data_IF_227323000124
#
_entry.id   IF_227323000124
#
_cell.length_a   1.000
_cell.length_b   1.000
_cell.length_c   1.000
_cell.angle_alpha   90.00
_cell.angle_beta   90.00
_cell.angle_gamma   90.00
#
_symmetry.space_group_name_H-M   'P 1'
#
loop_
_entity.id
_entity.type
_entity.pdbx_description
1 polymer ?
#
# COMPACT_ATOMS: atom_id res chain seq x y z
N UNK A 1 17.72 -20.09 -5.28
CA UNK A 1 17.90 -20.14 -4.17
C UNK A 1 18.20 -18.81 -3.14
N UNK A 2 18.62 -17.58 -3.70
CA UNK A 2 18.79 -16.47 -3.41
C UNK A 2 17.36 -15.75 -3.16
N UNK A 3 16.13 -16.01 -3.82
CA UNK A 3 14.27 -15.80 -3.28
C UNK A 3 14.31 -16.43 -1.84
N UNK A 4 15.13 -17.57 -1.71
CA UNK A 4 14.22 -18.31 0.17
C UNK A 4 14.61 -17.13 0.93
N UNK A 5 16.51 -16.59 1.11
CA UNK A 5 16.78 -16.29 2.14
C UNK A 5 15.94 -14.59 2.06
N UNK A 6 15.47 -14.36 1.35
CA UNK A 6 14.90 -12.99 1.54
C UNK A 6 13.89 -13.00 2.34
N UNK A 7 13.29 -14.33 2.32
CA UNK A 7 11.96 -14.48 3.02
C UNK A 7 11.87 -14.88 4.27
N UNK A 8 13.52 -14.79 4.81
CA UNK A 8 13.46 -14.98 6.58
C UNK A 8 13.20 -14.00 7.29
N UNK A 9 13.26 -12.70 6.98
CA UNK A 9 13.20 -11.39 7.71
C UNK A 9 11.80 -10.66 7.81
N UNK A 10 10.81 -11.79 7.40
CA UNK A 10 9.42 -11.23 8.15
C UNK A 10 9.14 -10.94 9.69
N UNK A 11 8.36 -9.78 9.94
CA UNK A 11 8.44 -9.00 11.30
C UNK A 11 7.66 -10.16 11.47
N UNK A 12 8.22 -11.26 12.47
CA UNK A 12 7.23 -12.09 12.43
C UNK A 12 7.41 -12.25 14.60
N UNK A 13 7.45 -10.60 15.15
CA UNK A 13 6.53 -10.53 16.63
C UNK A 13 5.72 -9.46 16.75
N UNK A 14 5.20 -9.13 15.71
CA UNK A 14 4.25 -7.68 15.88
C UNK A 14 2.64 -8.83 15.64
N UNK A 15 2.06 -8.51 16.90
CA UNK A 15 1.08 -9.09 17.02
C UNK A 15 -0.06 -8.07 16.23
N UNK A 16 -0.26 -6.77 16.26
CA UNK A 16 -0.95 -6.19 15.75
C UNK A 16 -0.67 -6.61 13.88
N UNK A 17 0.91 -6.55 13.53
CA UNK A 17 0.78 -7.08 12.46
C UNK A 17 0.46 -8.29 11.83
N UNK A 18 0.14 -9.16 12.53
CA UNK A 18 -0.32 -10.81 12.20
C UNK A 18 -2.31 -10.80 12.42
N UNK A 19 -2.74 -9.58 13.28
CA UNK A 19 -4.18 -9.44 13.34
C UNK A 19 -4.62 -8.47 12.05
N UNK A 20 -4.01 -7.26 11.96
CA UNK A 20 -4.66 -6.01 10.77
C UNK A 20 -4.30 -6.96 9.23
N UNK A 21 -4.06 -8.09 8.86
CA UNK A 21 -3.99 -8.54 7.58
C UNK A 21 -5.35 -9.72 7.71
N UNK A 22 -5.47 -11.08 8.79
CA UNK A 22 -6.28 -11.38 8.79
C UNK A 22 -7.87 -10.27 9.09
N UNK A 23 -7.99 -9.50 9.72
CA UNK A 23 -9.02 -8.24 9.53
C UNK A 23 -9.42 -7.90 8.03
N UNK A 24 -8.47 -7.71 7.56
CA UNK A 24 -8.78 -6.92 5.94
C UNK A 24 -8.99 -8.47 5.22
N UNK A 25 -8.55 -9.38 5.29
CA UNK A 25 -8.99 -10.92 4.80
C UNK A 25 -11.01 -11.45 5.07
N UNK A 26 -11.03 -10.58 6.67
CA UNK A 26 -12.21 -11.25 6.88
C UNK A 26 -13.19 -10.18 6.79
N UNK A 27 -12.86 -9.31 6.32
CA UNK A 27 -13.70 -7.92 6.22
C UNK A 27 -14.04 -8.15 4.45
N UNK A 28 -13.09 -7.71 3.76
CA UNK A 28 -13.59 -8.09 2.38
C UNK A 28 -13.87 -9.14 2.05
N UNK A 29 -13.79 -10.73 2.43
CA UNK A 29 -14.93 -11.92 2.36
C UNK A 29 -16.23 -11.66 2.77
N UNK A 30 -16.54 -10.61 4.25
CA UNK A 30 -17.65 -10.51 4.49
C UNK A 30 -18.22 -9.43 3.54
N UNK A 31 -17.62 -8.33 3.26
CA UNK A 31 -18.13 -7.32 1.68
C UNK A 31 -18.40 -8.34 0.39
N UNK A 32 -17.54 -9.30 0.42
CA UNK A 32 -17.81 -10.17 -0.79
C UNK A 32 -19.39 -11.04 -0.76
N UNK A 33 -18.75 -11.75 0.48
CA UNK A 33 -20.28 -12.36 1.06
C UNK A 33 -22.10 -11.60 0.89
N UNK A 34 -21.36 -10.14 1.30
CA UNK A 34 -22.55 -9.63 1.64
C UNK A 34 -23.51 -8.97 0.19
N UNK A 35 -22.54 -8.74 -0.50
CA UNK A 35 -22.69 -7.94 -1.99
C UNK A 35 -23.48 -9.18 -2.59
N UNK A 36 -23.03 -10.66 -2.68
CA UNK A 36 -23.71 -11.42 -3.59
C UNK A 36 -24.83 -12.18 -3.08
N UNK A 37 -24.89 -12.66 -1.34
CA UNK A 37 -25.84 -12.94 -0.82
C UNK A 37 -27.28 -12.04 -0.73
N UNK A 38 -26.76 -10.74 -0.76
CA UNK A 38 -27.93 -10.13 0.36
C UNK A 38 -27.84 -8.70 -0.61
N UNK A 39 -27.13 -8.27 -1.26
CA UNK A 39 -27.53 -7.18 -2.47
C UNK A 39 -27.81 -7.31 -3.64
N UNK A 40 -27.54 -8.11 -3.94
CA UNK A 40 -27.86 -8.29 -5.22
C UNK A 40 -29.12 -9.34 -5.71
N UNK A 41 -29.46 -10.01 -4.94
CA UNK A 41 -30.74 -10.82 -5.13
C UNK A 41 -31.83 -9.92 -4.65
N UNK A 42 -31.20 -8.70 -3.67
CA UNK A 42 -32.83 -7.95 -3.80
C UNK A 42 -33.02 -7.69 -5.13
N UNK A 43 -35.00 -7.10 -4.99
CA UNK A 43 -35.97 -6.77 -6.07
C UNK A 43 -35.28 -5.90 -7.28
N UNK A 44 -34.83 -4.93 -6.52
CA UNK A 44 -34.43 -4.09 -7.52
C UNK A 44 -32.98 -4.18 -8.45
N UNK A 45 -32.81 -4.61 -7.80
CA UNK A 45 -31.05 -5.51 -8.91
C UNK A 45 -31.38 -6.79 -9.52
N UNK A 46 -32.10 -8.19 -8.71
CA UNK A 46 -32.39 -9.55 -9.14
C UNK A 46 -32.73 -9.34 -10.95
N UNK A 47 -34.11 -8.78 -10.93
CA UNK A 47 -34.68 -8.39 -12.45
C UNK A 47 -33.82 -7.75 -13.67
N UNK A 48 -32.98 -6.97 -13.36
CA UNK A 48 -31.89 -6.26 -14.20
C UNK A 48 -30.76 -7.30 -14.96
N UNK A 49 -30.82 -7.05 -16.03
CA UNK A 49 -30.26 -7.81 -17.06
C UNK A 49 -28.44 -7.48 -16.45
N UNK A 50 -28.11 -6.49 -16.01
CA UNK A 50 -26.43 -6.32 -15.40
C UNK A 50 -26.59 -6.97 -14.10
N UNK A 51 -27.55 -7.71 -13.47
CA UNK A 51 -27.14 -8.48 -12.25
C UNK A 51 -25.75 -9.45 -12.17
N UNK A 52 -25.90 -9.78 -13.14
CA UNK A 52 -24.42 -10.70 -13.58
C UNK A 52 -23.20 -9.76 -13.86
N UNK A 53 -23.29 -8.71 -14.29
CA UNK A 53 -22.66 -7.93 -14.81
C UNK A 53 -21.59 -7.45 -13.53
N UNK A 54 -22.68 -7.09 -12.22
CA UNK A 54 -22.14 -6.53 -11.20
C UNK A 54 -21.06 -7.27 -10.16
N UNK A 55 -21.87 -8.51 -10.61
CA UNK A 55 -21.69 -9.54 -9.68
C UNK A 55 -19.62 -10.03 -10.13
N UNK A 56 -19.75 -10.09 -11.61
CA UNK A 56 -18.64 -10.29 -12.27
C UNK A 56 -17.89 -9.28 -11.90
N UNK A 57 -17.78 -8.19 -11.85
CA UNK A 57 -16.67 -6.51 -12.02
C UNK A 57 -16.35 -6.74 -10.63
N UNK A 58 -17.84 -6.77 -9.12
CA UNK A 58 -17.34 -6.56 -7.74
C UNK A 58 -16.03 -7.98 -7.60
N UNK A 59 -16.67 -9.09 -7.94
CA UNK A 59 -15.27 -10.06 -7.65
C UNK A 59 -13.97 -9.70 -8.03
N UNK A 60 -14.35 -9.08 -9.32
CA UNK A 60 -12.99 -8.30 -10.36
C UNK A 60 -12.22 -7.67 -9.45
N UNK A 61 -12.65 -6.56 -9.04
CA UNK A 61 -12.71 -5.71 -7.99
C UNK A 61 -11.40 -6.47 -7.10
N UNK A 62 -12.29 -7.25 -6.09
CA UNK A 62 -12.20 -8.28 -4.93
C UNK A 62 -10.38 -8.59 -4.98
N UNK A 63 -11.08 -9.64 -6.25
CA UNK A 63 -9.69 -10.16 -6.68
C UNK A 63 -8.55 -9.48 -7.11
N UNK A 64 -8.43 -8.40 -7.19
CA UNK A 64 -7.36 -7.62 -7.57
C UNK A 64 -7.03 -7.00 -6.12
N UNK A 65 -7.95 -6.19 -5.49
CA UNK A 65 -7.97 -5.92 -4.23
C UNK A 65 -6.70 -7.25 -3.25
N UNK A 66 -7.49 -8.35 -3.38
CA UNK A 66 -6.36 -9.22 -2.88
C UNK A 66 -5.31 -9.68 -3.21
N UNK A 67 -5.25 -9.45 -4.41
CA UNK A 67 -3.76 -9.92 -5.62
C UNK A 67 -2.51 -8.46 -4.80
N UNK A 68 -3.26 -7.49 -4.88
CA UNK A 68 -2.22 -6.11 -4.82
C UNK A 68 -1.73 -6.01 -3.22
N UNK A 69 -2.75 -6.92 -1.99
CA UNK A 69 -2.70 -6.49 -0.40
C UNK A 69 -1.47 -7.57 0.12
N UNK A 70 -1.59 -9.14 -1.27
CA UNK A 70 -0.79 -10.06 -0.89
C UNK A 70 0.89 -9.69 -1.33
N UNK A 71 0.75 -9.05 -2.73
CA UNK A 71 2.01 -8.78 -3.31
C UNK A 71 2.58 -7.41 -1.93
N UNK A 72 1.80 -6.78 -1.36
CA UNK A 72 2.17 -5.70 -1.02
C UNK A 72 2.90 -6.21 0.42
N UNK A 73 2.10 -7.52 0.97
CA UNK A 73 2.44 -8.37 2.00
C UNK A 73 3.82 -8.92 2.17
N UNK A 74 4.26 -9.60 0.36
CA UNK A 74 5.47 -10.97 0.57
C UNK A 74 6.50 -9.87 -0.28
N UNK A 75 6.04 -9.08 -1.29
CA UNK A 75 7.61 -8.20 -1.41
C UNK A 75 8.21 -7.82 -0.55
N UNK A 76 9.51 -7.83 -0.48
CA UNK A 76 10.65 -7.09 -0.42
C UNK A 76 10.37 -5.39 -0.19
N UNK A 77 9.99 -4.44 0.69
CA UNK A 77 10.25 -2.88 0.68
C UNK A 77 11.27 -2.59 0.14
N UNK A 78 12.36 -2.97 -0.35
CA UNK A 78 13.78 -2.49 -0.27
C UNK A 78 14.67 -2.62 0.45
N UNK A 79 14.54 -3.73 1.60
CA UNK A 79 15.75 -3.71 2.89
C UNK A 79 17.33 -3.37 1.91
N UNK A 80 18.19 -2.88 3.07
CA UNK A 80 19.05 -2.54 2.76
C UNK A 80 20.51 -4.00 3.44
N UNK A 81 20.90 -4.38 2.02
CA UNK A 81 21.78 -5.90 2.23
C UNK A 81 22.53 -5.33 3.51
N UNK A 82 23.08 -6.06 4.99
CA UNK A 82 23.80 -6.02 5.66
C UNK A 82 25.07 -6.39 5.03
N UNK A 83 26.34 -6.09 5.63
CA UNK A 83 27.75 -5.89 5.06
C UNK A 83 28.04 -7.75 5.64
N UNK A 84 28.47 -8.96 4.85
CA UNK A 84 29.07 -10.15 5.53
C UNK A 84 30.31 -10.13 6.58
N UNK A 85 31.13 -8.60 6.79
CA UNK A 85 31.98 -8.36 7.39
C UNK A 85 31.78 -7.33 8.46
N UNK A 86 31.62 -7.26 9.62
CA UNK A 86 32.13 -5.86 10.58
C UNK A 86 32.12 -4.85 9.77
N UNK A 87 32.03 -4.02 9.36
CA UNK A 87 32.23 -2.72 9.17
C UNK A 87 32.93 -2.05 10.60
N UNK A 88 34.27 -1.40 10.47
CA UNK A 88 35.45 -0.31 11.09
C UNK A 88 34.68 0.74 10.60
N UNK A 89 33.92 1.19 11.94
CA UNK A 89 33.34 2.49 12.13
C UNK A 89 34.57 3.76 12.76
N UNK A 90 35.71 3.31 12.96
CA UNK A 90 36.92 4.07 13.84
C UNK A 90 36.88 5.66 12.96
N UNK A 91 37.47 5.08 11.91
CA UNK A 91 37.28 6.35 10.71
C UNK A 91 36.45 7.55 11.41
N UNK A 92 34.75 6.73 11.51
CA UNK A 92 34.39 8.17 11.64
C UNK A 92 34.24 8.62 12.80
N UNK A 93 34.73 7.90 13.55
CA UNK A 93 35.16 8.51 15.38
C UNK A 93 36.22 9.49 15.08
N UNK A 94 36.98 9.22 14.37
CA UNK A 94 38.44 10.24 14.55
C UNK A 94 38.55 11.96 14.32
N UNK A 95 37.32 12.22 13.52
CA UNK A 95 37.11 13.49 13.41
C UNK A 95 37.82 14.18 12.23
N UNK A 96 38.67 13.39 11.56
CA UNK A 96 39.12 14.03 10.42
C UNK A 96 38.47 14.30 9.55
N UNK A 97 38.46 15.68 8.91
CA UNK A 97 37.65 16.54 7.71
C UNK A 97 38.37 15.77 6.16
N UNK A 98 37.55 15.01 6.17
CA UNK A 98 37.53 14.40 4.72
C UNK A 98 37.10 15.38 4.38
N UNK A 99 37.89 15.78 2.94
CA UNK A 99 36.89 16.45 1.51
C UNK A 99 35.91 15.60 0.99
N UNK A 100 35.00 15.65 1.05
CA UNK A 100 33.38 15.08 0.28
C UNK A 100 34.36 15.27 -1.20
N UNK A 101 34.25 14.04 -1.77
CA UNK A 101 33.75 13.67 -2.75
C UNK A 101 32.50 13.61 -3.28
N UNK A 102 32.05 14.42 -4.16
CA UNK A 102 30.59 15.03 -4.90
C UNK A 102 29.61 13.54 -4.72
N UNK A 103 29.67 12.45 -4.63
CA UNK A 103 28.95 11.01 -4.50
C UNK A 103 28.84 10.49 -3.47
N UNK A 104 29.09 11.00 -2.62
CA UNK A 104 29.13 10.62 -0.69
C UNK A 104 28.57 11.36 -0.21
N UNK A 105 27.94 12.43 -0.58
CA UNK A 105 27.84 13.39 0.62
C UNK A 105 26.05 12.97 1.39
N UNK A 106 25.68 11.55 0.67
CA UNK A 106 24.06 11.62 1.31
C UNK A 106 24.53 9.73 2.09
N UNK A 107 25.30 9.33 2.32
CA UNK A 107 25.46 8.15 2.81
C UNK A 107 25.60 8.13 4.53
N UNK A 108 24.70 7.25 5.19
CA UNK A 108 24.65 7.52 6.69
C UNK A 108 24.63 6.50 7.31
N UNK A 109 25.64 6.35 8.75
CA UNK A 109 25.29 5.01 9.66
C UNK A 109 24.41 4.90 10.71
N UNK A 110 23.94 3.53 10.19
CA UNK A 110 22.60 3.11 10.93
C UNK A 110 23.39 2.38 11.94
N UNK A 111 23.27 3.08 13.46
CA UNK A 111 23.71 2.32 14.68
C UNK A 111 22.90 1.02 15.17
N UNK A 112 22.29 1.25 15.13
CA UNK A 112 21.53 -0.25 15.25
C UNK A 112 21.27 -1.22 14.38
N UNK A 113 21.98 -1.16 12.65
CA UNK A 113 22.48 -1.73 11.91
C UNK A 113 23.57 -2.05 11.78
N UNK A 114 24.53 -1.65 12.32
CA UNK A 114 25.73 -1.14 12.47
C UNK A 114 26.03 -1.13 10.76
N UNK A 115 25.84 -0.51 9.89
CA UNK A 115 25.71 -0.32 8.79
C UNK A 115 25.85 0.65 7.91
N UNK A 116 26.45 0.80 6.74
CA UNK A 116 25.93 2.68 5.93
C UNK A 116 24.86 2.17 5.30
N UNK A 117 23.88 3.01 5.29
CA UNK A 117 23.04 3.23 4.24
C UNK A 117 22.83 4.37 3.58
N UNK A 118 22.23 3.63 1.92
CA UNK A 118 22.09 5.06 1.16
C UNK A 118 21.20 5.69 1.53
N UNK A 119 20.88 6.90 0.81
CA UNK A 119 20.13 8.43 0.97
C UNK A 119 18.95 7.63 0.94
N UNK A 120 17.97 8.45 2.15
CA UNK A 120 16.47 8.26 1.78
C UNK A 120 16.06 6.71 2.48
N UNK A 121 17.14 5.92 3.17
CA UNK A 121 16.71 4.87 3.69
C UNK A 121 16.76 5.06 4.95
N UNK A 122 15.92 4.78 5.62
CA UNK A 122 15.39 4.47 7.12
C UNK A 122 15.36 3.10 7.90
N UNK A 123 16.25 3.31 9.27
CA UNK A 123 15.41 1.96 10.24
C UNK A 123 14.31 2.10 10.42
N UNK A 124 14.01 0.22 10.48
CA UNK A 124 12.59 0.13 10.57
C UNK A 124 12.53 -0.29 12.46
N UNK A 125 11.67 0.19 13.29
CA UNK A 125 11.73 -0.08 14.99
C UNK A 125 11.08 -1.25 14.73
N UNK A 126 10.50 -1.72 14.15
CA UNK A 126 9.33 -2.77 14.19
C UNK A 126 10.20 -4.15 13.16
N UNK A 127 10.63 -4.14 12.38
CA UNK A 127 10.95 -4.69 11.39
C UNK A 127 12.83 -5.00 11.56
N UNK A 128 13.45 -3.98 12.57
CA UNK A 128 14.36 -4.11 12.77
C UNK A 128 15.60 -4.21 11.53
N UNK A 129 15.40 -3.69 10.84
CA UNK A 129 16.30 -3.46 9.45
C UNK A 129 16.03 -2.00 8.69
N UNK A 130 16.87 -1.53 7.89
CA UNK A 130 16.78 -0.58 6.68
C UNK A 130 16.31 -0.72 6.24
N UNK A 131 15.74 0.37 5.54
CA UNK A 131 14.51 0.14 3.89
C UNK A 131 14.62 1.37 2.70
N UNK A 132 15.17 0.97 1.66
CA UNK A 132 15.10 2.17 1.10
C UNK A 132 14.12 3.34 0.37
N UNK A 133 14.13 4.44 0.42
CA UNK A 133 13.00 5.31 0.42
C UNK A 133 11.85 5.05 1.40
N UNK A 134 12.10 4.46 2.56
CA UNK A 134 10.92 4.25 3.54
C UNK A 134 10.04 5.34 3.46
N UNK A 135 8.67 5.18 3.58
CA UNK A 135 7.25 5.68 4.03
C UNK A 135 6.93 5.45 5.44
N UNK A 136 6.66 4.18 5.47
CA UNK A 136 6.52 4.37 6.92
C UNK A 136 6.12 2.25 6.86
N UNK A 137 5.74 2.02 8.01
CA UNK A 137 5.54 0.72 8.93
C UNK A 137 4.18 0.60 9.06
N UNK A 138 3.67 -0.72 8.22
CA UNK A 138 2.31 -0.32 8.01
C UNK A 138 1.50 -2.11 8.55
N UNK A 139 1.11 -1.61 9.60
CA UNK A 139 0.39 -3.27 10.16
C UNK A 139 -0.60 -4.07 9.67
N UNK A 140 -1.59 -2.77 8.36
CA UNK A 140 -2.33 -3.66 7.34
C UNK A 140 -1.78 -4.70 6.92
N UNK A 141 -0.31 -4.57 6.18
CA UNK A 141 0.15 -5.28 5.18
C UNK A 141 1.60 -6.38 6.08
N UNK A 142 1.62 -5.88 7.46
CA UNK A 142 2.89 -6.55 8.52
C UNK A 142 3.89 -6.35 7.40
N UNK A 143 4.25 -5.28 7.08
CA UNK A 143 5.64 -5.22 6.19
C UNK A 143 5.89 -3.48 6.43
N UNK A 144 7.23 -2.93 5.90
CA UNK A 144 7.37 -1.62 5.60
C UNK A 144 6.58 -1.32 4.12
N UNK A 145 6.46 -0.03 4.13
CA UNK A 145 5.89 0.38 2.88
C UNK A 145 7.56 1.07 2.17
N UNK A 146 7.96 0.61 1.39
CA UNK A 146 9.35 1.36 0.71
C UNK A 146 9.71 1.13 -0.63
N UNK A 147 10.55 1.26 -1.32
CA UNK A 147 10.94 1.29 -2.76
C UNK A 147 10.36 0.38 -3.58
N UNK A 148 10.52 -0.80 -3.20
CA UNK A 148 10.18 -1.97 -4.42
C UNK A 148 8.43 -2.35 -4.27
N UNK A 149 8.26 -2.41 -2.48
CA UNK A 149 6.81 -2.90 -2.68
C UNK A 149 5.31 -1.58 -2.78
N UNK A 150 5.62 -0.17 -2.69
CA UNK A 150 4.99 1.16 -2.98
C UNK A 150 4.17 1.13 -3.93
N UNK A 151 4.32 0.41 -4.89
CA UNK A 151 3.28 0.49 -6.25
C UNK A 151 2.32 -0.51 -5.47
N UNK A 152 2.47 -1.77 -5.24
CA UNK A 152 1.67 -3.16 -4.79
C UNK A 152 0.74 -2.11 -3.34
N UNK A 153 1.00 -1.43 -2.49
CA UNK A 153 0.36 -0.78 -1.37
C UNK A 153 -0.68 0.46 -1.91
N UNK A 154 -0.08 1.27 -3.06
CA UNK A 154 -1.86 2.06 -3.80
C UNK A 154 -2.40 1.39 -4.60
N UNK A 155 -1.84 0.38 -5.31
CA UNK A 155 -2.85 -0.43 -5.89
C UNK A 155 -3.80 -1.33 -4.56
N UNK A 156 -3.70 -1.58 -3.41
CA UNK A 156 -4.05 -1.97 -2.92
C UNK A 156 -5.43 -0.81 -2.32
N UNK A 157 -4.63 -0.15 -1.85
CA UNK A 157 -5.60 1.60 -1.60
C UNK A 157 -6.59 1.51 -2.45
N UNK A 158 -6.26 1.63 -3.83
CA UNK A 158 -7.27 1.97 -4.62
C UNK A 158 -8.27 0.93 -5.17
N UNK A 159 -7.83 -0.39 -5.18
CA UNK A 159 -9.04 -1.17 -5.05
C UNK A 159 -10.09 -1.07 -3.74
N UNK A 160 -8.79 -1.19 -2.99
CA UNK A 160 -10.08 -1.05 -1.68
C UNK A 160 -11.26 0.34 -1.32
N UNK A 161 -10.51 1.22 -2.46
CA UNK A 161 -11.64 2.54 -2.29
C UNK A 161 -12.55 2.12 -3.27
N UNK A 162 -12.17 1.71 -4.30
CA UNK A 162 -13.19 0.52 -5.21
C UNK A 162 -14.48 -0.08 -5.23
N UNK A 163 -13.72 -1.13 -4.56
CA UNK A 163 -14.61 -1.58 -3.57
C UNK A 163 -15.52 -1.48 -2.97
N UNK A 164 -15.34 -0.39 -1.90
CA UNK A 164 -16.05 0.15 -1.01
C UNK A 164 -17.20 1.60 -1.56
N UNK A 165 -16.74 1.87 -2.37
CA UNK A 165 -17.93 2.99 -3.50
C UNK A 165 -18.60 2.13 -4.35
N UNK A 166 -17.96 0.83 -4.94
CA UNK A 166 -18.97 0.56 -5.30
C UNK A 166 -19.93 -0.62 -4.61
N UNK A 167 -19.65 -1.25 -3.86
CA UNK A 167 -20.43 -1.55 -2.44
C UNK A 167 -21.68 -0.76 -1.89
N UNK A 168 -21.40 0.52 -1.70
CA UNK A 168 -21.83 1.29 -1.20
C UNK A 168 -23.00 1.71 -2.31
N UNK A 169 -22.59 2.36 -3.40
CA UNK A 169 -23.35 2.21 -4.70
C UNK A 169 -24.02 1.23 -5.09
N UNK A 170 -24.11 0.15 -4.97
CA UNK A 170 -25.07 -1.04 -4.93
C UNK A 170 -26.05 -1.12 -4.21
N UNK A 171 -25.59 -1.25 -2.76
CA UNK A 171 -26.59 -0.96 -1.69
C UNK A 171 -27.40 0.39 -1.78
N UNK A 172 -26.96 1.62 -2.34
CA UNK A 172 -28.47 2.83 -2.41
C UNK A 172 -28.59 2.37 -3.64
N UNK A 173 -28.32 1.87 -4.63
CA UNK A 173 -29.46 1.75 -5.74
C UNK A 173 -30.16 0.12 -5.35
N UNK A 174 -30.26 -0.76 -4.97
CA UNK A 174 -31.03 -1.35 -4.32
C UNK A 174 -31.80 -0.94 -3.29
N UNK A 175 -32.08 0.26 -2.83
CA UNK A 175 -32.61 0.95 -2.16
C UNK A 175 -33.57 1.99 -2.03
N UNK A 176 -32.89 2.97 -3.07
CA UNK A 176 -33.20 4.01 -3.79
C UNK A 176 -33.87 3.34 -5.23
N UNK A 177 -33.60 2.44 -5.54
CA UNK A 177 -34.11 2.34 -7.67
C UNK A 177 -35.70 2.16 -7.39
N UNK A 178 -36.66 2.32 -8.01
CA UNK A 178 -37.75 2.43 -8.56
C UNK A 178 -38.56 1.24 -7.69
N UNK A 179 -38.00 -0.05 -8.21
CA UNK A 179 -38.53 -1.64 -7.19
C UNK A 179 -38.32 -1.55 -5.81
N UNK A 180 -37.22 -0.91 -5.56
CA UNK A 180 -37.36 -0.80 -3.57
C UNK A 180 -38.37 0.04 -2.94
N UNK A 181 -39.11 1.10 -4.09
CA UNK A 181 -39.80 1.83 -3.70
C UNK A 181 -41.22 1.69 -3.38
N UNK A 182 -41.44 0.88 -4.53
CA UNK A 182 -42.66 0.09 -4.68
C UNK A 182 -43.33 -0.48 -3.31
N UNK A 183 -44.55 -0.32 -3.05
CA UNK A 183 -45.68 -1.28 -1.99
C UNK A 183 -45.33 -2.21 -2.09
N UNK A 184 -45.41 -2.65 -3.54
CA UNK A 184 -45.30 -4.57 -3.95
C UNK A 184 -44.00 -5.07 -3.50
N UNK A 185 -42.87 -4.23 -3.75
CA UNK A 185 -41.74 -4.65 -3.22
C UNK A 185 -41.21 -4.88 -2.16
N UNK A 186 -41.85 -3.80 -1.19
CA UNK A 186 -42.10 -3.98 0.51
C UNK A 186 -43.13 -5.56 0.75
N UNK A 187 -44.32 -6.00 -0.09
CA UNK A 187 -45.25 -7.08 0.12
C UNK A 187 -44.68 -8.02 -0.66
N UNK A 188 -43.64 -8.02 -1.36
CA UNK A 188 -43.24 -9.31 -2.31
C UNK A 188 -43.28 -10.56 -1.26
N UNK A 189 -43.76 -11.06 -0.39
CA UNK A 189 -43.84 -12.70 0.06
C UNK A 189 -42.54 -13.46 0.95
N UNK A 190 -41.58 -12.28 1.21
CA UNK A 190 -40.43 -12.53 1.71
C UNK A 190 -41.24 -12.80 3.27
N UNK A 191 -40.73 -14.14 4.30
CA UNK A 191 -40.62 -14.10 5.40
C UNK A 191 -39.96 -12.51 5.73
N UNK A 192 -40.74 -12.27 7.19
CA UNK A 192 -40.12 -10.72 7.85
C UNK A 192 -39.03 -11.23 7.94
N UNK A 193 -38.77 -12.09 8.80
CA UNK A 193 -37.45 -12.57 9.28
C UNK A 193 -35.92 -12.53 8.14
N UNK A 194 -36.64 -12.87 7.17
CA UNK A 194 -35.39 -13.32 5.96
C UNK A 194 -34.90 -11.48 5.29
N UNK A 195 -36.52 -10.52 5.44
CA UNK A 195 -36.09 -8.67 5.06
C UNK A 195 -35.11 -8.56 6.19
N UNK A 196 -35.29 -9.18 7.20
CA UNK A 196 -34.84 -8.15 8.44
C UNK A 196 -33.21 -8.48 8.37
N UNK A 197 -32.52 -9.86 8.10
CA UNK A 197 -31.58 -10.13 7.52
C UNK A 197 -30.64 -9.31 7.09
N UNK A 198 -32.32 -9.55 5.55
CA UNK A 198 -31.21 -9.11 4.50
C UNK A 198 -30.69 -7.42 5.03
N UNK A 199 -31.58 -6.55 5.47
CA UNK A 199 -31.78 -5.10 5.52
C UNK A 199 -30.39 -4.86 6.67
N UNK A 200 -29.99 -5.82 7.66
CA UNK A 200 -28.77 -6.19 8.73
C UNK A 200 -27.56 -5.78 7.96
N UNK A 201 -27.61 -6.81 6.73
CA UNK A 201 -26.37 -7.11 6.38
C UNK A 201 -25.97 -5.85 5.30
N UNK A 202 -27.10 -5.52 4.94
CA UNK A 202 -26.84 -4.74 3.58
C UNK A 202 -26.32 -2.94 4.55
N UNK A 203 -26.74 -2.73 5.80
CA UNK A 203 -26.57 -1.19 6.38
C UNK A 203 -25.27 -1.78 7.04
N UNK A 204 -24.74 -3.15 7.80
CA UNK A 204 -23.36 -3.19 8.07
C UNK A 204 -22.52 -3.19 6.87
N UNK A 205 -22.97 -3.45 5.85
CA UNK A 205 -21.52 -3.52 4.51
C UNK A 205 -21.37 -1.80 3.68
N UNK A 206 -22.71 -1.29 4.51
CA UNK A 206 -22.98 0.73 3.41
C UNK A 206 -21.84 1.54 5.14
N UNK A 207 -21.80 0.75 6.35
CA UNK A 207 -21.23 1.46 7.17
C UNK A 207 -19.85 0.71 7.48
N UNK A 208 -19.68 -0.35 7.28
CA UNK A 208 -18.05 -0.84 6.48
C UNK A 208 -17.33 -0.24 5.20
N UNK A 209 -18.56 -0.11 4.08
CA UNK A 209 -17.94 1.09 2.89
C UNK A 209 -17.28 2.37 3.23
N UNK A 210 -18.21 2.96 3.91
CA UNK A 210 -18.34 4.21 4.11
C UNK A 210 -16.76 4.78 4.60
N UNK A 211 -16.83 3.41 6.67
CA UNK A 211 -15.78 3.90 7.28
C UNK A 211 -14.41 3.27 6.78
N UNK A 212 -14.09 2.32 5.61
CA UNK A 212 -12.76 1.86 5.19
C UNK A 212 -12.69 2.84 3.89
N UNK A 213 -13.98 2.87 3.28
CA UNK A 213 -13.60 3.66 2.14
C UNK A 213 -12.87 5.45 2.06
N UNK A 214 -13.87 5.72 3.29
CA UNK A 214 -12.95 7.25 3.73
C UNK A 214 -11.90 7.28 4.13
N UNK A 215 -11.39 6.04 5.24
CA UNK A 215 -9.51 6.21 5.54
C UNK A 215 -9.56 5.35 4.54
N UNK A 216 -9.27 4.27 2.90
CA UNK A 216 -8.33 4.41 2.49
C UNK A 216 -7.96 5.43 1.73
N UNK A 217 -9.23 6.06 1.07
CA UNK A 217 -9.37 7.51 0.31
C UNK A 217 -8.36 8.36 0.88
N UNK A 218 -8.26 8.79 2.18
CA UNK A 218 -7.18 9.89 3.23
C UNK A 218 -5.66 9.30 2.76
N UNK A 219 -5.96 8.13 3.08
CA UNK A 219 -4.38 7.13 3.26
C UNK A 219 -3.88 7.45 1.36
N UNK A 220 -4.43 6.93 0.93
CA UNK A 220 -4.63 7.05 -0.83
C UNK A 220 -4.13 8.31 -1.57
N UNK A 221 -4.30 9.29 -0.89
CA UNK A 221 -4.42 10.72 -1.33
C UNK A 221 -3.01 11.04 -0.74
N UNK A 222 -2.83 10.73 0.74
CA UNK A 222 -1.20 11.05 1.04
C UNK A 222 -0.24 10.44 0.63
N UNK A 223 -0.24 9.22 -0.01
CA UNK A 223 0.39 8.21 -0.71
C UNK A 223 0.90 9.03 -2.36
N UNK A 224 -0.58 9.55 -2.91
CA UNK A 224 -0.06 9.91 -3.99
C UNK A 224 0.63 11.56 -4.29
N UNK A 225 0.08 12.08 -2.94
CA UNK A 225 0.99 13.61 -3.25
C UNK A 225 2.26 13.12 -2.46
N UNK A 226 2.93 12.05 -2.19
CA UNK A 226 4.23 11.65 -1.44
C UNK A 226 4.81 11.79 -2.79
N UNK A 227 4.46 11.04 -3.82
CA UNK A 227 5.31 10.60 -5.14
C UNK A 227 4.86 11.87 -5.46
N UNK A 228 4.12 13.15 -6.06
CA UNK A 228 4.23 13.60 -6.74
C UNK A 228 5.22 14.54 -6.47
N UNK A 229 5.63 14.85 -5.30
CA UNK A 229 5.82 16.33 -4.25
C UNK A 229 7.60 15.73 -4.35
N UNK A 230 7.90 14.06 -4.53
CA UNK A 230 9.26 13.35 -4.14
C UNK A 230 9.70 13.40 -2.45
N UNK A 231 8.62 13.71 -2.06
CA UNK A 231 8.82 13.35 -0.21
C UNK A 231 8.46 12.74 0.27
N UNK A 232 9.23 12.12 0.97
CA UNK A 232 8.03 10.86 1.98
C UNK A 232 7.64 11.65 3.33
N UNK A 233 6.66 10.50 4.25
CA UNK A 233 6.17 11.36 5.49
C UNK A 233 7.64 12.06 5.93
N UNK A 234 8.33 10.92 6.03
CA UNK A 234 9.53 10.65 7.21
C UNK A 234 10.27 12.34 7.23
N UNK A 235 10.39 12.31 5.35
CA UNK A 235 10.81 13.49 5.28
C UNK A 235 10.74 15.06 5.54
N UNK A 236 9.25 15.14 5.08
CA UNK A 236 8.59 16.06 5.48
C UNK A 236 8.87 16.34 7.36
N UNK A 237 8.45 15.19 7.18
CA UNK A 237 8.93 15.45 9.36
C UNK A 237 9.87 15.95 9.80
N UNK A 238 11.61 15.57 8.90
CA UNK A 238 12.81 16.22 9.23
C UNK A 238 12.60 17.77 8.48
N UNK A 239 12.26 17.65 7.86
CA UNK A 239 12.25 19.05 7.01
C UNK A 239 11.36 20.51 7.25
N UNK A 240 10.51 19.76 8.65
CA UNK A 240 9.81 21.02 9.64
C UNK A 240 10.92 21.01 10.73
N UNK A 241 11.56 20.12 11.09
CA UNK A 241 12.62 20.55 12.41
C UNK A 241 13.90 21.32 11.56
N UNK A 242 13.90 21.48 10.45
CA UNK A 242 15.19 21.73 10.10
C UNK A 242 14.93 23.07 9.30
N UNK A 243 13.65 23.09 8.36
CA UNK A 243 13.67 24.87 8.25
C UNK A 243 13.83 25.75 9.29
N UNK A 244 14.00 25.51 10.59
CA UNK A 244 14.34 26.55 11.48
C UNK A 244 15.93 26.75 11.81
N UNK A 245 16.09 25.48 10.62
CA UNK A 245 17.80 25.93 10.65
C UNK A 245 18.50 25.91 9.04
N UNK A 246 17.58 26.63 8.62
CA UNK A 246 18.35 27.28 7.43
C UNK A 246 19.30 26.59 6.21
N UNK A 247 19.27 25.39 6.11
CA UNK A 247 20.28 24.87 5.56
C UNK A 247 19.76 23.28 4.34
N UNK A 248 19.36 23.22 3.72
CA UNK A 248 18.86 22.86 2.32
C UNK A 248 18.22 23.37 0.97
N UNK A 249 18.97 23.91 0.03
CA UNK A 249 18.68 24.33 -1.27
C UNK A 249 17.76 23.45 -1.77
N UNK A 250 16.86 24.24 -2.67
CA UNK A 250 15.70 23.69 -3.40
C UNK A 250 16.35 22.16 -4.42
N UNK A 251 15.84 21.43 -3.85
CA UNK A 251 16.10 20.34 -5.15
C UNK A 251 15.67 20.63 -6.46
N UNK A 252 15.96 19.97 -7.44
CA UNK A 252 15.26 20.51 -8.84
C UNK A 252 13.91 19.28 -9.05
N UNK A 253 13.51 19.97 -8.92
CA UNK A 253 11.83 19.59 -9.26
C UNK A 253 11.64 18.45 -10.78
N UNK A 254 11.43 17.07 -10.14
CA UNK A 254 11.46 15.81 -11.80
C UNK A 254 9.78 16.27 -11.80
N UNK A 255 10.11 16.19 -13.49
CA UNK A 255 8.48 15.69 -13.68
C UNK A 255 7.54 14.92 -12.67
N UNK A 256 6.31 15.33 -12.87
CA UNK A 256 5.07 14.19 -11.75
C UNK A 256 5.33 13.07 -12.50
N UNK A 257 5.28 12.95 -14.04
CA UNK A 257 5.33 12.10 -14.79
C UNK A 257 6.63 10.85 -14.52
N UNK A 258 7.34 11.53 -14.06
CA UNK A 258 8.54 10.72 -13.89
C UNK A 258 8.79 9.86 -12.72
N UNK A 259 8.41 10.86 -11.96
CA UNK A 259 7.92 10.39 -10.57
C UNK A 259 6.96 9.29 -10.21
N UNK A 260 5.97 9.11 -10.96
CA UNK A 260 5.05 8.20 -11.12
C UNK A 260 5.06 6.84 -11.59
N UNK A 261 6.07 6.84 -12.68
CA UNK A 261 7.11 6.24 -13.56
C UNK A 261 8.32 5.21 -12.43
N UNK A 262 9.10 5.88 -12.05
CA UNK A 262 9.47 5.75 -10.56
C UNK A 262 9.15 4.72 -9.99
N UNK A 263 7.70 4.66 -9.41
CA UNK A 263 6.89 3.68 -8.74
C UNK A 263 6.18 2.36 -9.61
N UNK A 264 5.68 3.27 -10.65
CA UNK A 264 4.77 2.00 -11.17
C UNK A 264 4.98 1.63 -12.40
N UNK A 265 6.56 1.25 -12.57
CA UNK A 265 7.49 1.41 -13.91
C UNK A 265 6.98 2.01 -15.44
N UNK A 266 8.24 1.75 -16.07
CA UNK A 266 8.04 2.44 -17.24
C UNK A 266 7.19 2.17 -18.77
N UNK A 267 6.69 1.15 -18.27
CA UNK A 267 5.60 0.96 -18.94
C UNK A 267 4.59 0.83 -19.71
N UNK A 268 3.57 0.77 -20.05
CA UNK A 268 2.37 0.95 -20.72
C UNK A 268 1.33 1.53 -19.43
N UNK A 269 0.81 2.84 -19.44
CA UNK A 269 0.16 3.31 -18.47
C UNK A 269 -0.89 2.01 -17.41
N UNK A 270 -1.74 1.54 -18.56
CA UNK A 270 -2.65 0.36 -18.18
C UNK A 270 -1.64 -0.67 -17.16
N UNK A 271 -1.23 -1.09 -17.40
CA UNK A 271 -0.05 -2.09 -16.43
C UNK A 271 0.26 -1.48 -14.99
N UNK A 272 -0.11 -0.25 -15.08
CA UNK A 272 -0.04 0.00 -13.69
C UNK A 272 -1.37 -0.16 -12.54
N UNK A 273 -2.45 -0.58 -13.33
CA UNK A 273 -3.88 -1.18 -12.37
C UNK A 273 -3.24 -2.88 -12.31
N UNK A 274 -2.23 -3.37 -12.92
CA UNK A 274 -2.27 -4.96 -12.33
C UNK A 274 -0.90 -5.00 -11.46
N UNK A 275 -1.03 -6.06 -10.49
CA UNK A 275 -0.17 -6.12 -9.09
C UNK A 275 1.02 -7.14 -9.95
N UNK A 276 1.37 -7.31 -11.41
CA UNK A 276 2.65 -7.79 -11.57
C UNK A 276 3.69 -6.44 -12.52
N UNK A 277 4.57 -6.90 -12.43
CA UNK A 277 5.81 -6.31 -13.18
C UNK A 277 5.74 -6.05 -14.67
N UNK A 278 5.00 -5.29 -15.37
CA UNK A 278 5.02 -5.17 -16.34
C UNK A 278 6.47 -4.54 -17.47
N UNK A 279 8.13 -4.53 -16.22
CA UNK A 279 9.32 -3.84 -16.63
C UNK A 279 9.97 -5.30 -16.71
N UNK A 280 10.94 -5.67 -17.71
CA UNK A 280 11.71 -6.06 -17.58
C UNK A 280 13.11 -5.79 -16.88
N UNK A 281 13.68 -6.19 -15.92
CA UNK A 281 14.89 -5.77 -14.90
C UNK A 281 14.28 -5.40 -13.55
N UNK A 282 14.24 -6.25 -12.25
CA UNK A 282 14.94 -5.75 -11.31
C UNK A 282 16.20 -5.23 -11.36
N UNK A 283 16.69 -4.28 -11.49
CA UNK A 283 17.79 -4.34 -10.86
C UNK A 283 19.02 -3.26 -11.59
N UNK A 284 18.64 -2.45 -12.09
CA UNK A 284 19.29 -1.32 -12.85
C UNK A 284 18.64 -0.01 -12.66
N UNK A 285 18.09 0.37 -11.06
CA UNK A 285 17.67 1.61 -10.90
C UNK A 285 19.18 2.44 -10.55
N UNK A 286 19.32 3.76 -11.19
CA UNK A 286 20.41 4.06 -11.15
C UNK A 286 21.71 4.50 -9.84
N UNK A 287 21.85 3.59 -9.08
CA UNK A 287 21.62 4.01 -7.61
C UNK A 287 22.14 2.87 -6.58
N UNK A 288 22.23 1.48 -6.89
CA UNK A 288 22.50 0.51 -6.27
C UNK A 288 24.29 0.32 -6.87
N UNK A 289 25.67 1.30 -7.04
CA UNK A 289 26.66 0.90 -7.24
C UNK A 289 26.66 0.42 -5.65
N UNK A 290 27.38 -0.99 -5.63
CA UNK A 290 28.10 -1.64 -4.54
C UNK A 290 28.60 -0.67 -3.98
N UNK A 291 28.78 -0.53 -2.48
CA UNK A 291 29.85 0.28 -1.55
C UNK A 291 31.38 0.34 -2.58
N UNK A 292 32.00 1.04 -2.98
CA UNK A 292 33.59 1.58 -3.43
C UNK A 292 34.33 0.44 -2.35
N UNK A 293 35.28 -0.70 -3.28
CA UNK A 293 35.54 -1.91 -2.74
C UNK A 293 36.72 -1.13 -1.69
N UNK A 294 36.75 0.23 -1.01
CA UNK A 294 37.51 0.44 -0.32
C UNK A 294 36.61 0.12 1.02
N UNK A 295 35.48 -0.16 1.06
CA UNK A 295 34.87 -0.65 2.35
C UNK A 295 34.09 -1.94 2.42
N UNK A 296 34.75 -3.03 1.35
CA UNK A 296 34.88 -4.16 1.87
C UNK A 296 35.41 -4.70 2.50
#
# INVERSE_FOLDING_TARGET
MAAAAAAAGRCGRDPCGALCPLLTYLGVGYADYAVLAHVLPQPALRGSPWCPFHAAAFNLIVLLLLACHARAVLADPGVVPLPDTAIDFSDLRSGAPRKPERSQEDWTVCDRCEAYRPPRAHHCRICHRCVRRMDHHCPWINNCVGELNQKYFIQFLFYAGLASLYAAGLVLAAWLGPAGRSPAGMAAGGDVANNRVQTAHCIILLLESLFFGAFVTVVFYDQVVSIITDKTPLEQLRNRGLKEMNREGPRPLKPKLVLLREVFGRGFVLCWLFPWSCSTSPGTGPMYSPLPSRYV
#
